data_IF_977424733424
#
_entry.id   IF_977424733424
#
_cell.length_a   1.000
_cell.length_b   1.000
_cell.length_c   1.000
_cell.angle_alpha   90.00
_cell.angle_beta   90.00
_cell.angle_gamma   90.00
#
_symmetry.space_group_name_H-M   'P 1'
#
loop_
_entity.id
_entity.type
_entity.pdbx_description
1 polymer ?
#
# COMPACT_ATOMS: atom_id res chain seq x y z
N UNK A 1 -36.78 36.93 5.06
CA UNK A 1 -36.25 35.60 5.12
C UNK A 1 -36.87 35.34 6.98
N UNK A 2 -37.82 34.11 7.10
CA UNK A 2 -37.66 34.02 8.62
C UNK A 2 -36.20 33.48 9.22
N UNK A 3 -36.15 33.37 10.37
CA UNK A 3 -34.67 32.54 10.88
C UNK A 3 -34.75 31.10 10.70
N UNK A 4 -35.74 30.53 10.35
CA UNK A 4 -36.00 29.33 10.19
C UNK A 4 -35.20 28.95 8.60
N UNK A 5 -35.99 29.88 7.32
CA UNK A 5 -35.30 29.68 6.48
C UNK A 5 -33.69 29.96 6.33
N UNK A 6 -33.27 30.95 6.74
CA UNK A 6 -32.03 30.79 7.37
C UNK A 6 -31.22 30.24 8.03
N UNK A 7 -31.69 29.27 8.85
CA UNK A 7 -31.40 28.23 9.37
C UNK A 7 -31.36 27.26 8.62
N UNK A 8 -32.02 26.41 7.81
CA UNK A 8 -32.27 25.40 7.46
C UNK A 8 -30.93 25.50 5.53
N UNK A 9 -30.95 26.91 4.75
CA UNK A 9 -30.69 27.32 3.90
C UNK A 9 -29.13 27.26 4.40
N UNK A 10 -28.24 27.49 5.77
CA UNK A 10 -27.07 27.49 6.06
C UNK A 10 -26.79 26.04 6.82
N UNK A 11 -27.33 25.03 6.64
CA UNK A 11 -27.88 23.96 7.28
C UNK A 11 -27.36 22.73 6.19
N UNK A 12 -28.16 23.09 5.12
CA UNK A 12 -28.11 22.67 3.72
C UNK A 12 -26.70 22.84 3.34
N UNK A 13 -25.63 24.24 3.32
CA UNK A 13 -24.79 24.75 2.45
C UNK A 13 -23.71 23.69 3.39
N UNK A 14 -23.82 23.77 4.84
CA UNK A 14 -22.77 23.27 5.83
C UNK A 14 -22.61 21.86 5.02
N UNK A 15 -23.96 21.17 5.38
CA UNK A 15 -23.94 20.04 4.69
C UNK A 15 -23.33 19.24 3.17
N UNK A 16 -23.45 20.04 2.24
CA UNK A 16 -23.27 20.10 1.13
C UNK A 16 -21.41 20.55 0.62
N UNK A 17 -21.00 21.42 1.66
CA UNK A 17 -19.55 21.79 1.83
C UNK A 17 -18.89 20.88 2.68
N UNK A 18 -19.38 20.33 4.09
CA UNK A 18 -18.92 18.78 4.09
C UNK A 18 -19.08 17.35 3.30
N UNK A 19 -19.43 17.55 2.64
CA UNK A 19 -19.84 16.62 2.02
C UNK A 19 -19.04 16.51 0.83
N UNK A 20 -18.47 17.67 0.50
CA UNK A 20 -17.15 18.16 -1.05
C UNK A 20 -16.18 18.27 -0.38
N UNK A 21 -16.15 18.20 0.73
CA UNK A 21 -14.98 18.45 1.73
C UNK A 21 -14.30 17.05 1.77
N UNK A 22 -15.07 16.08 2.09
CA UNK A 22 -14.80 14.57 2.59
C UNK A 22 -14.50 14.09 1.50
N UNK A 23 -14.77 14.57 -0.02
CA UNK A 23 -14.68 13.65 -1.22
C UNK A 23 -13.40 14.33 -1.32
N UNK A 24 -13.16 15.77 -1.63
CA UNK A 24 -11.64 16.15 -1.91
C UNK A 24 -10.52 15.37 -0.89
N UNK A 25 -11.07 15.11 0.58
CA UNK A 25 -9.82 14.25 1.51
C UNK A 25 -10.10 12.90 0.45
N UNK A 26 -10.85 12.33 0.60
CA UNK A 26 -10.79 10.32 -0.36
C UNK A 26 -10.25 11.12 -1.38
N UNK A 27 -10.42 11.78 -2.46
CA UNK A 27 -9.53 12.01 -3.97
C UNK A 27 -8.05 11.87 -3.30
N UNK A 28 -7.64 12.99 -2.37
CA UNK A 28 -6.29 13.28 -1.86
C UNK A 28 -5.86 12.10 -1.25
N UNK A 29 -6.20 11.49 -0.32
CA UNK A 29 -5.91 9.93 0.17
C UNK A 29 -5.67 9.14 -0.86
N UNK A 30 -6.64 8.69 -1.86
CA UNK A 30 -6.31 7.98 -2.99
C UNK A 30 -4.99 8.30 -3.89
N UNK A 31 -4.71 9.64 -3.84
CA UNK A 31 -3.43 10.14 -4.81
C UNK A 31 -2.19 9.72 -3.92
N UNK A 32 -2.07 10.38 -3.07
CA UNK A 32 -0.73 9.43 -2.18
C UNK A 32 -0.58 8.51 -2.21
N UNK A 33 -1.50 7.43 -1.61
CA UNK A 33 -1.52 5.98 -2.16
C UNK A 33 -0.81 5.81 -3.44
N UNK A 34 -1.64 6.22 -4.22
CA UNK A 34 -1.34 5.81 -5.74
C UNK A 34 -0.04 6.52 -6.39
N UNK A 35 0.26 7.13 -5.86
CA UNK A 35 1.50 7.48 -6.39
C UNK A 35 3.12 7.41 -5.23
N UNK A 36 2.36 6.44 -3.98
CA UNK A 36 3.61 5.76 -3.19
C UNK A 36 3.43 4.34 -3.60
N UNK A 37 2.56 3.97 -3.92
CA UNK A 37 2.21 2.57 -4.56
C UNK A 37 3.31 2.59 -5.56
N UNK A 38 2.95 3.31 -6.84
CA UNK A 38 3.17 3.92 -8.28
C UNK A 38 5.15 3.93 -7.90
N UNK A 39 5.46 4.78 -7.20
CA UNK A 39 6.71 4.68 -6.66
C UNK A 39 7.52 3.38 -6.08
N UNK A 40 6.92 2.68 -5.11
CA UNK A 40 7.09 1.39 -4.34
C UNK A 40 7.55 0.55 -5.69
N UNK A 41 6.48 0.55 -6.62
CA UNK A 41 6.36 -0.78 -7.67
C UNK A 41 7.50 -0.52 -8.34
N UNK A 42 8.02 1.06 -9.08
CA UNK A 42 8.99 0.74 -9.89
C UNK A 42 10.33 0.90 -9.10
N UNK A 43 10.47 0.73 -7.84
CA UNK A 43 11.60 0.53 -7.13
C UNK A 43 12.08 -0.98 -6.78
N UNK A 44 10.86 -1.69 -6.88
CA UNK A 44 10.96 -3.10 -7.14
C UNK A 44 11.51 -3.64 -8.46
N UNK A 45 10.98 -3.02 -9.59
CA UNK A 45 10.76 -3.52 -10.51
C UNK A 45 12.78 -2.84 -11.12
N UNK A 46 13.17 -1.71 -10.60
CA UNK A 46 14.66 -1.24 -10.69
C UNK A 46 15.34 -1.73 -10.48
N UNK A 47 15.51 -3.18 -8.85
CA UNK A 47 16.01 -4.07 -8.11
C UNK A 47 16.09 -4.99 -9.10
N UNK A 48 15.17 -5.52 -9.39
CA UNK A 48 15.02 -6.10 -10.35
C UNK A 48 15.86 -6.56 -11.66
N UNK A 49 15.38 -5.38 -12.77
CA UNK A 49 16.25 -5.25 -13.89
C UNK A 49 17.94 -4.79 -13.55
N UNK A 50 18.09 -4.34 -12.50
CA UNK A 50 19.36 -4.11 -12.00
C UNK A 50 20.49 -5.35 -11.73
N UNK A 51 19.28 -6.15 -11.30
CA UNK A 51 20.69 -7.55 -10.73
C UNK A 51 19.90 -8.41 -11.81
N UNK A 52 19.83 -8.64 -12.82
CA UNK A 52 19.60 -9.50 -14.24
C UNK A 52 21.02 -8.53 -14.91
N UNK A 53 21.02 -7.06 -15.04
CA UNK A 53 22.24 -6.71 -15.51
C UNK A 53 23.03 -6.82 -15.33
N UNK A 54 23.66 -7.06 -14.28
CA UNK A 54 24.67 -7.87 -13.16
C UNK A 54 24.48 -9.51 -13.61
N UNK A 55 23.52 -10.11 -13.66
CA UNK A 55 24.08 -11.33 -14.04
C UNK A 55 24.12 -12.08 -15.58
N UNK A 56 24.37 -10.87 -16.50
CA UNK A 56 24.45 -10.92 -17.81
C UNK A 56 26.47 -10.74 -17.53
N UNK A 57 26.41 -10.31 -16.78
CA UNK A 57 27.97 -9.90 -16.63
C UNK A 57 29.00 -11.29 -17.30
N UNK A 58 29.65 -11.04 -18.10
CA UNK A 58 30.99 -12.46 -18.14
C UNK A 58 31.77 -12.44 -16.91
N UNK A 59 31.89 -13.72 -16.70
CA UNK A 59 32.98 -13.73 -15.62
C UNK A 59 32.64 -13.52 -14.30
N UNK A 60 30.96 -13.36 -14.51
CA UNK A 60 30.48 -13.87 -12.89
C UNK A 60 30.84 -14.49 -11.78
N UNK A 61 31.59 -14.31 -10.67
CA UNK A 61 31.51 -15.42 -9.66
C UNK A 61 30.35 -16.29 -9.52
N UNK A 62 30.12 -17.38 -8.74
CA UNK A 62 29.27 -18.03 -9.05
C UNK A 62 28.89 -17.90 -7.35
N UNK A 63 29.15 -17.24 -6.52
CA UNK A 63 28.58 -16.35 -5.23
C UNK A 63 27.67 -15.35 -5.25
N UNK A 64 28.59 -14.01 -6.65
CA UNK A 64 27.59 -13.38 -6.66
C UNK A 64 26.57 -13.36 -7.99
N UNK A 65 26.63 -14.53 -8.41
CA UNK A 65 25.65 -14.81 -9.25
C UNK A 65 24.11 -15.38 -8.15
N UNK A 66 24.91 -16.62 -7.33
CA UNK A 66 23.78 -16.20 -6.28
C UNK A 66 22.97 -15.19 -5.87
N UNK A 67 23.87 -14.50 -5.30
CA UNK A 67 23.29 -13.49 -4.31
C UNK A 67 22.20 -12.24 -5.81
N UNK A 68 22.83 -11.86 -7.07
CA UNK A 68 21.76 -11.37 -7.35
C UNK A 68 20.57 -12.87 -7.66
N UNK A 69 20.66 -13.58 -8.13
CA UNK A 69 19.21 -14.23 -7.92
C UNK A 69 18.77 -14.51 -7.15
N UNK A 70 18.95 -14.65 -5.66
CA UNK A 70 18.59 -14.28 -4.51
C UNK A 70 17.67 -12.98 -4.48
N UNK A 71 18.66 -12.10 -4.81
CA UNK A 71 17.99 -10.52 -4.83
C UNK A 71 16.63 -10.57 -5.81
N UNK A 72 17.04 -11.10 -7.10
CA UNK A 72 15.33 -11.04 -8.04
C UNK A 72 14.16 -11.75 -7.16
N UNK A 73 14.82 -12.57 -6.44
CA UNK A 73 13.23 -14.00 -6.12
C UNK A 73 13.26 -12.96 -5.29
N UNK A 74 13.97 -12.16 -3.91
CA UNK A 74 12.92 -11.62 -2.82
C UNK A 74 12.47 -10.72 -3.10
N UNK A 75 13.23 -9.78 -4.17
CA UNK A 75 12.05 -8.32 -4.67
C UNK A 75 11.03 -8.96 -5.53
N UNK A 76 10.48 -10.31 -5.96
CA UNK A 76 9.65 -10.64 -6.80
C UNK A 76 8.39 -11.05 -5.64
N UNK A 77 9.04 -11.75 -4.56
CA UNK A 77 8.19 -11.91 -3.29
C UNK A 77 7.17 -10.38 -2.82
N UNK A 78 8.19 -9.41 -2.43
CA UNK A 78 7.68 -8.47 -2.25
C UNK A 78 6.91 -7.23 -3.03
N UNK A 79 7.14 -7.57 -3.99
CA UNK A 79 6.07 -7.09 -5.53
C UNK A 79 4.99 -8.28 -5.38
N UNK A 80 4.86 -9.31 -5.28
CA UNK A 80 3.73 -10.21 -5.04
C UNK A 80 2.85 -10.04 -4.06
N UNK A 81 3.78 -9.72 -2.51
CA UNK A 81 3.06 -9.14 -1.51
C UNK A 81 2.26 -7.55 -1.47
N UNK A 82 3.27 -6.97 -2.33
CA UNK A 82 2.60 -5.65 -2.58
C UNK A 82 1.42 -5.43 -3.82
N UNK A 83 1.01 -6.44 -4.28
CA UNK A 83 0.15 -6.28 -5.22
C UNK A 83 -1.00 -6.92 -4.85
N UNK A 84 -1.09 -8.08 -3.79
CA UNK A 84 -1.70 -8.73 -3.12
C UNK A 84 -2.82 -7.58 -2.42
N UNK A 85 -2.11 -6.78 -1.46
CA UNK A 85 -2.08 -5.69 -0.75
C UNK A 85 -3.30 -4.49 -1.60
N UNK A 86 -3.05 -4.39 -2.78
CA UNK A 86 -3.67 -3.28 -3.63
C UNK A 86 -4.86 -3.81 -3.83
N UNK A 87 -4.76 -5.22 -4.09
CA UNK A 87 -6.34 -5.99 -4.92
C UNK A 87 -7.27 -6.09 -3.85
N UNK A 88 -6.38 -6.04 -2.65
CA UNK A 88 -7.48 -6.45 -1.63
C UNK A 88 -8.03 -4.62 -0.84
N UNK A 89 -6.91 -3.88 -1.17
CA UNK A 89 -7.57 -2.39 -0.79
C UNK A 89 -8.58 -2.10 -1.84
N UNK A 90 -8.30 -2.10 -3.36
CA UNK A 90 -8.93 -1.83 -4.27
C UNK A 90 -10.36 -3.05 -4.14
N UNK A 91 -10.19 -3.84 -3.29
CA UNK A 91 -11.72 -4.41 -3.06
C UNK A 91 -11.81 -5.52 -4.21
N UNK A 92 -10.98 -5.96 -5.17
CA UNK A 92 -10.86 -6.66 -6.82
C UNK A 92 -10.31 -8.53 -6.06
N UNK A 93 -10.13 -8.45 -4.84
CA UNK A 93 -10.07 -9.97 -4.40
C UNK A 93 -10.90 -9.92 -3.37
N UNK A 94 -11.56 -11.06 -2.85
CA UNK A 94 -12.56 -11.30 -2.16
C UNK A 94 -11.86 -11.75 -0.65
N UNK A 95 -12.17 -10.48 0.34
CA UNK A 95 -11.58 -10.57 1.59
C UNK A 95 -12.32 -11.76 2.52
N UNK A 96 -11.27 -12.60 2.50
CA UNK A 96 -11.83 -13.47 3.78
C UNK A 96 -11.97 -13.25 4.65
N UNK A 97 -12.96 -12.82 5.72
CA UNK A 97 -13.09 -11.95 6.61
C UNK A 97 -13.25 -13.33 7.65
N UNK A 98 -11.93 -13.40 8.68
CA UNK A 98 -12.32 -14.36 9.85
C UNK A 98 -12.33 -13.80 11.30
N UNK A 99 -12.86 -14.54 11.85
CA UNK A 99 -13.20 -14.73 13.19
C UNK A 99 -11.74 -14.51 13.65
N UNK A 100 -11.02 -13.24 14.44
CA UNK A 100 -9.66 -13.76 14.99
C UNK A 100 -9.65 -12.66 16.40
N UNK A 101 -8.75 -13.04 17.43
CA UNK A 101 -8.55 -12.73 18.88
C UNK A 101 -7.56 -11.47 18.50
N UNK A 102 -8.06 -10.59 18.80
CA UNK A 102 -7.33 -9.41 18.73
C UNK A 102 -6.37 -8.99 19.91
N UNK A 103 -6.35 -9.51 20.42
CA UNK A 103 -5.36 -9.68 21.95
C UNK A 103 -4.15 -10.23 21.45
N UNK A 104 -4.58 -11.43 20.77
CA UNK A 104 -3.52 -12.92 20.42
C UNK A 104 -2.95 -12.32 18.97
N UNK A 105 -3.37 -11.19 18.39
CA UNK A 105 -2.71 -11.05 17.26
C UNK A 105 -1.33 -9.61 17.81
N UNK A 106 -2.12 -8.74 18.78
CA UNK A 106 -1.21 -7.90 19.53
C UNK A 106 0.03 -8.28 20.17
N UNK A 107 -0.30 -9.45 20.70
CA UNK A 107 0.82 -9.88 21.42
C UNK A 107 1.66 -10.71 20.70
N UNK A 108 0.95 -11.33 19.31
CA UNK A 108 2.06 -11.93 17.81
C UNK A 108 3.15 -10.70 17.74
N UNK A 109 2.74 -9.53 17.44
CA UNK A 109 3.13 -8.28 16.86
C UNK A 109 4.36 -7.88 17.89
N UNK A 110 3.83 -8.10 19.46
CA UNK A 110 5.01 -7.26 20.87
C UNK A 110 5.85 -8.39 20.32
N UNK A 111 5.84 -9.55 20.51
CA UNK A 111 6.88 -10.54 20.57
C UNK A 111 8.37 -10.48 19.08
N UNK A 112 7.36 -10.07 18.01
CA UNK A 112 8.18 -9.31 17.39
C UNK A 112 9.05 -9.01 17.13
N UNK A 113 8.72 -7.58 17.93
CA UNK A 113 9.08 -6.10 18.29
C UNK A 113 10.46 -6.45 19.70
N UNK A 114 9.90 -7.51 20.12
CA UNK A 114 11.36 -7.67 21.20
C UNK A 114 12.58 -8.74 20.68
N UNK A 115 12.32 -9.45 19.74
CA UNK A 115 12.99 -10.08 18.86
C UNK A 115 14.08 -9.04 18.07
N UNK A 116 14.29 -7.93 18.35
CA UNK A 116 15.26 -7.05 17.60
C UNK A 116 16.17 -6.30 19.48
#
# INVERSE_FOLDING_TARGET
ATLEQRVEERTRLLTQTEAALRQSQKLEAIGQLTGGVAHDFNNLLTIIRSSVDFLRQPGLSEERRQRYMSAVSDTVERASKLTSQLLAFARRQPLNPEVFDVGQRVQNIAEMLESV
#
